data_IF_468044787625
#
_entry.id   IF_468044787625
#
_cell.length_a   1.000
_cell.length_b   1.000
_cell.length_c   1.000
_cell.angle_alpha   90.00
_cell.angle_beta   90.00
_cell.angle_gamma   90.00
#
_symmetry.space_group_name_H-M   'P 1'
#
loop_
_entity.id
_entity.type
_entity.pdbx_description
1 polymer ?
#
# COMPACT_ATOMS: atom_id res chain seq x y z
N UNK A 1 -25.45 -34.27 -0.77
CA UNK A 1 -24.78 -33.61 -0.37
C UNK A 1 -25.14 -32.32 0.35
N UNK A 2 -25.27 -32.26 1.90
CA UNK A 2 -25.67 -31.61 2.51
C UNK A 2 -25.20 -30.21 2.29
N UNK A 3 -25.95 -29.01 1.98
CA UNK A 3 -25.75 -27.47 2.23
C UNK A 3 -25.06 -27.32 3.11
N UNK A 4 -23.95 -27.34 4.09
CA UNK A 4 -23.38 -26.72 5.03
C UNK A 4 -24.24 -25.61 4.86
N UNK A 5 -25.63 -24.90 5.83
CA UNK A 5 -25.33 -23.42 5.84
C UNK A 5 -24.44 -22.52 6.71
N UNK A 6 -23.58 -22.25 6.29
CA UNK A 6 -22.24 -21.94 7.30
C UNK A 6 -23.13 -20.31 7.92
N UNK A 7 -23.43 -20.70 9.04
CA UNK A 7 -23.94 -19.55 10.00
C UNK A 7 -22.86 -18.45 9.80
N UNK A 8 -23.02 -17.43 10.01
CA UNK A 8 -22.49 -16.28 9.93
C UNK A 8 -22.62 -15.83 11.29
N UNK A 9 -23.03 -16.82 12.45
CA UNK A 9 -24.02 -16.78 13.73
C UNK A 9 -22.32 -16.75 14.41
N UNK A 10 -22.10 -15.71 15.42
CA UNK A 10 -21.04 -15.66 16.34
C UNK A 10 -21.17 -16.94 16.98
N UNK A 11 -19.93 -17.35 17.61
CA UNK A 11 -19.70 -18.61 18.51
C UNK A 11 -19.46 -18.20 19.52
N UNK A 12 -19.34 -18.99 21.19
CA UNK A 12 -18.49 -18.71 22.11
C UNK A 12 -17.32 -19.62 22.36
N UNK A 13 -17.51 -20.26 21.72
CA UNK A 13 -15.77 -21.59 21.22
C UNK A 13 -14.48 -20.53 20.45
N UNK A 14 -13.36 -20.00 21.21
CA UNK A 14 -12.60 -19.24 20.57
C UNK A 14 -12.27 -20.27 18.82
N UNK A 15 -11.66 -21.55 19.38
CA UNK A 15 -11.07 -22.83 18.58
C UNK A 15 -11.96 -22.82 17.63
N UNK A 16 -13.37 -23.08 17.46
CA UNK A 16 -14.33 -23.52 16.42
C UNK A 16 -14.69 -22.07 15.93
N UNK A 17 -14.78 -20.61 16.45
CA UNK A 17 -14.73 -19.75 15.38
C UNK A 17 -13.58 -19.32 14.63
N UNK A 18 -12.56 -19.92 15.10
CA UNK A 18 -11.05 -19.75 14.16
C UNK A 18 -10.78 -20.66 12.84
N UNK A 19 -12.10 -22.55 13.51
CA UNK A 19 -12.07 -23.38 12.09
C UNK A 19 -13.27 -22.91 11.71
N UNK A 20 -14.00 -22.05 11.57
CA UNK A 20 -15.08 -21.75 11.03
C UNK A 20 -15.20 -20.63 10.08
N UNK A 21 -14.32 -19.59 11.00
CA UNK A 21 -14.02 -18.57 9.97
C UNK A 21 -15.18 -17.44 10.56
N UNK A 22 -15.61 -18.01 11.86
CA UNK A 22 -17.07 -17.04 11.75
C UNK A 22 -16.92 -15.85 13.70
N UNK A 23 -17.22 -15.03 14.14
CA UNK A 23 -17.44 -14.26 14.81
C UNK A 23 -17.34 -14.79 16.29
N UNK A 24 -15.81 -14.73 17.35
CA UNK A 24 -16.34 -14.69 18.33
C UNK A 24 -17.23 -14.10 19.18
N UNK A 25 -17.77 -14.85 20.12
CA UNK A 25 -18.64 -14.01 21.15
C UNK A 25 -18.42 -14.22 22.42
N UNK A 26 -17.80 -12.83 22.85
CA UNK A 26 -17.48 -12.93 24.05
C UNK A 26 -18.67 -13.30 25.36
N UNK A 27 -18.33 -13.94 26.84
CA UNK A 27 -19.11 -14.13 27.97
C UNK A 27 -20.16 -12.52 27.84
N UNK A 28 -19.50 -11.57 28.12
CA UNK A 28 -19.68 -10.40 28.12
C UNK A 28 -20.96 -9.80 26.61
N UNK A 29 -20.92 -10.21 25.84
CA UNK A 29 -21.49 -10.17 24.74
C UNK A 29 -20.84 -9.83 23.63
N UNK A 30 -19.25 -9.16 23.66
CA UNK A 30 -18.74 -8.68 22.84
C UNK A 30 -18.07 -9.41 21.84
N UNK A 31 -17.45 -8.47 20.24
CA UNK A 31 -17.66 -9.45 19.85
C UNK A 31 -15.71 -9.06 18.70
N UNK A 32 -15.27 -10.59 18.89
CA UNK A 32 -14.47 -10.61 18.10
C UNK A 32 -14.13 -11.07 17.07
N UNK A 33 -12.96 -10.71 15.82
CA UNK A 33 -13.22 -11.47 14.57
C UNK A 33 -11.50 -11.85 14.07
N UNK A 34 -11.30 -13.24 14.89
CA UNK A 34 -10.24 -14.06 14.80
C UNK A 34 -10.20 -13.90 13.49
N UNK A 35 -10.45 -14.14 12.55
CA UNK A 35 -9.99 -14.63 11.09
C UNK A 35 -10.28 -13.33 9.91
N UNK A 36 -10.06 -13.35 9.07
CA UNK A 36 -10.23 -12.30 7.87
C UNK A 36 -11.73 -12.62 7.36
N UNK A 37 -11.84 -13.51 6.91
CA UNK A 37 -13.15 -14.35 6.66
C UNK A 37 -14.44 -13.67 7.69
N UNK A 38 -14.40 -13.75 9.12
CA UNK A 38 -14.90 -13.19 10.09
C UNK A 38 -15.46 -11.91 9.98
N UNK A 39 -14.66 -10.96 9.79
CA UNK A 39 -14.75 -9.63 9.86
C UNK A 39 -15.86 -9.52 8.79
N UNK A 40 -16.91 -8.17 9.53
CA UNK A 40 -17.93 -7.10 8.76
C UNK A 40 -16.94 -6.97 7.23
N UNK A 41 -18.23 -6.57 6.48
CA UNK A 41 -17.69 -5.38 5.61
C UNK A 41 -17.08 -3.86 5.83
N UNK A 42 -16.50 -3.14 4.81
CA UNK A 42 -15.93 -2.02 5.72
C UNK A 42 -17.34 -1.07 5.57
N UNK A 43 -17.41 -0.01 6.00
CA UNK A 43 -18.97 0.95 5.83
C UNK A 43 -18.48 2.12 5.61
N UNK A 44 -16.94 2.83 5.55
CA UNK A 44 -16.63 3.88 5.72
C UNK A 44 -16.35 4.62 3.86
N UNK A 45 -16.52 5.90 3.58
CA UNK A 45 -16.26 5.86 2.05
C UNK A 45 -14.60 7.03 2.25
N UNK A 46 -14.08 6.79 1.52
CA UNK A 46 -12.85 7.75 1.46
C UNK A 46 -13.17 9.02 0.95
N UNK A 47 -12.73 9.46 2.38
CA UNK A 47 -12.61 11.25 2.18
C UNK A 47 -12.07 12.08 0.95
N UNK A 48 -12.64 13.11 0.50
CA UNK A 48 -12.36 13.82 -0.52
C UNK A 48 -10.70 14.25 -0.79
N UNK A 49 -9.92 14.23 0.59
CA UNK A 49 -8.24 14.27 0.12
C UNK A 49 -7.95 13.10 -0.46
N UNK A 50 -8.01 12.08 0.76
CA UNK A 50 -7.41 10.65 0.37
C UNK A 50 -7.71 10.63 -1.08
N UNK A 51 -9.27 10.75 -1.74
CA UNK A 51 -9.55 10.38 -3.14
C UNK A 51 -8.48 11.20 -4.11
N UNK A 52 -8.41 12.48 -3.99
CA UNK A 52 -7.73 13.47 -4.52
C UNK A 52 -6.31 12.80 -4.75
N UNK A 53 -5.30 12.18 -3.75
CA UNK A 53 -4.19 11.86 -3.42
C UNK A 53 -4.08 10.21 -3.94
N UNK A 54 -4.84 9.63 -4.03
CA UNK A 54 -4.78 8.42 -4.98
C UNK A 54 -5.56 8.66 -6.23
N UNK A 55 -6.26 9.30 -6.66
CA UNK A 55 -6.52 8.89 -8.24
C UNK A 55 -5.22 10.61 -8.51
N UNK A 56 -4.91 11.46 -7.76
CA UNK A 56 -3.77 12.20 -8.24
C UNK A 56 -2.33 11.75 -8.55
N UNK A 57 -2.04 10.43 -7.60
CA UNK A 57 -0.92 9.74 -7.31
C UNK A 57 -0.91 9.05 -8.77
N UNK A 58 -1.81 7.81 -9.53
CA UNK A 58 -2.49 7.55 -10.38
C UNK A 58 -2.28 8.13 -11.24
N UNK A 59 -2.80 9.41 -12.01
CA UNK A 59 -2.88 9.62 -12.95
C UNK A 59 -1.45 9.98 -13.04
N UNK A 60 -0.77 11.18 -12.10
CA UNK A 60 0.63 11.04 -11.91
C UNK A 60 1.71 10.32 -12.70
N UNK A 61 1.58 8.72 -12.04
CA UNK A 61 2.63 7.77 -12.25
C UNK A 61 2.15 7.09 -13.37
N UNK A 62 1.28 7.21 -13.96
CA UNK A 62 0.90 7.35 -15.57
C UNK A 62 1.36 7.94 -16.42
N UNK A 63 0.98 8.93 -16.26
CA UNK A 63 1.48 10.20 -16.92
C UNK A 63 3.06 10.12 -16.61
N UNK A 64 3.93 10.24 -15.83
CA UNK A 64 5.65 9.98 -15.91
C UNK A 64 6.11 8.44 -16.51
N UNK A 65 5.40 7.69 -16.52
CA UNK A 65 5.92 6.60 -16.77
C UNK A 65 5.47 6.45 -18.07
N UNK A 66 4.76 6.98 -19.16
CA UNK A 66 4.37 7.19 -20.25
C UNK A 66 5.69 8.14 -20.89
N UNK A 67 5.79 9.19 -20.41
CA UNK A 67 6.75 10.10 -20.50
C UNK A 67 8.11 9.81 -20.46
N UNK A 68 8.60 9.12 -19.93
CA UNK A 68 9.52 7.84 -19.18
C UNK A 68 9.66 6.94 -20.47
N UNK A 69 8.71 6.30 -20.64
CA UNK A 69 8.81 5.53 -21.99
C UNK A 69 8.87 5.89 -23.78
N UNK A 70 8.39 7.07 -23.51
CA UNK A 70 8.62 8.36 -24.72
C UNK A 70 9.99 8.63 -24.72
N UNK A 71 11.18 8.92 -23.88
CA UNK A 71 12.09 9.44 -23.70
C UNK A 71 13.51 8.36 -24.29
N UNK A 72 13.00 7.23 -24.10
CA UNK A 72 13.73 5.76 -24.30
C UNK A 72 14.71 6.34 -25.42
N UNK A 73 13.78 6.23 -26.72
CA UNK A 73 14.80 6.58 -27.59
C UNK A 73 15.97 7.16 -27.88
N UNK A 74 15.54 8.67 -27.29
CA UNK A 74 16.42 9.33 -27.47
C UNK A 74 17.81 9.59 -26.30
N UNK A 75 17.57 8.60 -25.00
CA UNK A 75 18.48 8.46 -24.50
C UNK A 75 19.94 8.18 -25.04
N UNK A 76 20.94 8.11 -24.65
CA UNK A 76 22.20 7.35 -24.84
C UNK A 76 22.54 5.85 -24.65
N UNK A 77 23.28 4.96 -25.52
CA UNK A 77 23.10 3.93 -25.23
C UNK A 77 23.84 3.21 -23.82
N UNK A 78 23.93 3.85 -23.12
CA UNK A 78 24.14 3.82 -21.94
C UNK A 78 24.00 4.66 -20.94
N UNK A 79 23.23 4.13 -19.76
CA UNK A 79 22.60 5.04 -18.64
C UNK A 79 22.46 4.78 -17.07
N UNK A 80 23.17 5.85 -16.70
CA UNK A 80 23.10 5.23 -15.04
C UNK A 80 22.16 4.46 -14.23
N UNK A 81 22.11 3.43 -13.92
CA UNK A 81 21.45 2.56 -13.47
C UNK A 81 21.68 1.96 -12.01
N UNK A 82 22.80 1.96 -11.13
CA UNK A 82 22.77 1.97 -9.89
C UNK A 82 23.42 3.18 -9.31
N UNK A 83 22.81 3.48 -7.73
CA UNK A 83 23.53 4.85 -6.90
C UNK A 83 23.93 4.07 -6.04
N UNK A 84 25.10 4.97 -5.61
CA UNK A 84 25.99 4.74 -4.03
C UNK A 84 24.88 5.78 -3.32
N UNK A 85 25.06 5.54 -2.13
CA UNK A 85 24.07 6.20 -0.86
C UNK A 85 24.62 7.71 -0.81
N UNK A 86 25.53 7.91 -1.51
CA UNK A 86 25.96 9.53 -2.06
C UNK A 86 25.30 10.20 -3.18
N UNK A 87 24.70 9.31 -4.14
CA UNK A 87 23.90 9.58 -4.98
C UNK A 87 24.81 9.32 -6.20
N UNK A 88 26.69 9.07 -6.06
CA UNK A 88 27.14 8.46 -7.37
C UNK A 88 26.53 7.58 -7.94
N UNK A 89 27.28 7.10 -9.60
CA UNK A 89 27.02 6.08 -9.77
C UNK A 89 27.85 5.50 -10.04
N UNK A 90 27.40 3.94 -9.74
CA UNK A 90 28.73 2.58 -9.63
C UNK A 90 28.27 1.36 -10.87
N UNK A 91 27.48 1.74 -11.24
CA UNK A 91 26.76 0.84 -12.54
C UNK A 91 26.04 1.37 -13.80
N UNK A 92 26.45 1.09 -14.86
CA UNK A 92 25.73 1.61 -16.21
C UNK A 92 25.33 0.78 -16.79
N UNK A 93 23.72 0.73 -17.92
CA UNK A 93 23.16 0.32 -18.27
C UNK A 93 22.54 0.24 -19.17
N UNK A 94 21.12 -0.46 -20.08
CA UNK A 94 20.53 0.08 -21.36
C UNK A 94 19.29 0.77 -20.93
N UNK A 95 18.76 1.77 -21.52
CA UNK A 95 18.21 2.41 -21.21
C UNK A 95 16.56 1.69 -21.34
N UNK A 96 16.41 0.64 -22.23
CA UNK A 96 15.69 -0.46 -22.22
C UNK A 96 15.60 -1.03 -20.69
N UNK A 97 16.12 -1.01 -19.87
CA UNK A 97 16.27 -1.33 -18.64
C UNK A 97 14.62 -0.54 -17.89
N UNK A 98 15.49 0.72 -18.32
CA UNK A 98 13.81 1.64 -17.29
C UNK A 98 12.13 1.23 -17.75
N UNK A 99 12.55 0.84 -19.03
CA UNK A 99 11.04 -0.24 -19.29
C UNK A 99 10.37 -0.96 -18.17
N UNK A 100 11.38 -2.17 -17.95
CA UNK A 100 11.08 -2.71 -17.03
C UNK A 100 10.72 -2.68 -15.36
N UNK A 101 11.57 -1.60 -15.25
CA UNK A 101 11.31 -0.44 -13.73
C UNK A 101 10.19 0.20 -13.95
N UNK A 102 10.05 0.47 -14.94
CA UNK A 102 8.49 1.31 -14.89
C UNK A 102 7.62 0.36 -14.94
N UNK A 103 7.67 -1.11 -15.68
CA UNK A 103 6.49 -1.80 -15.49
C UNK A 103 6.37 -2.49 -13.70
N UNK A 104 7.41 -2.40 -13.66
CA UNK A 104 7.24 -3.12 -11.73
C UNK A 104 6.92 -1.92 -11.28
N UNK A 105 7.09 -0.37 -10.94
CA UNK A 105 6.97 0.57 -10.49
C UNK A 105 5.27 0.87 -10.43
N UNK A 106 4.64 0.58 -12.05
CA UNK A 106 3.36 0.75 -12.42
C UNK A 106 2.67 -0.62 -11.40
N UNK A 107 3.05 -1.75 -11.48
CA UNK A 107 2.46 -3.05 -11.29
C UNK A 107 2.47 -3.01 -9.51
N UNK A 108 3.63 -2.29 -8.97
CA UNK A 108 3.41 -2.26 -7.57
C UNK A 108 2.06 -0.74 -6.86
N UNK A 109 2.32 0.03 -7.81
CA UNK A 109 1.52 1.72 -7.56
C UNK A 109 0.25 1.28 -7.89
N UNK A 110 -0.28 0.48 -8.81
CA UNK A 110 -1.52 -0.13 -9.05
C UNK A 110 -2.09 -0.81 -7.87
N UNK A 111 -1.34 -2.03 -7.42
CA UNK A 111 -1.17 -2.89 -7.02
C UNK A 111 -1.97 -2.59 -5.51
N UNK A 112 -0.97 -1.27 -5.05
CA UNK A 112 -1.60 -0.42 -3.45
C UNK A 112 -2.54 -0.16 -3.54
N UNK A 113 -2.83 0.53 -4.85
CA UNK A 113 -4.22 1.31 -5.31
C UNK A 113 -5.30 0.33 -5.31
N UNK A 114 -5.36 -1.25 -5.56
CA UNK A 114 -6.24 -1.91 -5.66
C UNK A 114 -6.88 -2.58 -4.23
N UNK A 115 -5.66 -2.44 -3.43
CA UNK A 115 -5.46 -3.06 -2.16
C UNK A 115 -6.15 -2.16 -1.19
N UNK A 116 -6.31 -0.52 -1.92
CA UNK A 116 -7.21 0.51 -0.62
C UNK A 116 -8.83 -0.12 -0.81
N UNK A 117 -9.40 -1.15 -1.76
CA UNK A 117 -10.80 -1.28 -1.91
C UNK A 117 -10.87 -2.38 -1.20
N UNK A 118 -9.78 -3.36 -0.53
CA UNK A 118 -10.11 -4.46 -0.28
C UNK A 118 -9.48 -4.57 1.49
N UNK A 119 -9.57 -3.77 2.63
CA UNK A 119 -9.32 -3.70 3.48
C UNK A 119 -9.20 -4.58 4.54
N UNK A 120 -10.76 -5.57 4.04
CA UNK A 120 -10.59 -6.94 5.03
C UNK A 120 -9.62 -7.73 5.16
N UNK A 121 -8.29 -7.88 4.01
CA UNK A 121 -7.08 -8.38 3.91
C UNK A 121 -6.33 -7.45 4.56
N UNK A 122 -6.11 -6.96 5.11
CA UNK A 122 -5.31 -6.47 5.93
C UNK A 122 -4.92 -6.89 7.30
N UNK A 123 -3.41 -7.11 7.16
CA UNK A 123 -3.39 -7.11 9.55
C UNK A 123 -2.69 -5.68 9.98
N UNK A 124 -3.83 -6.32 10.93
CA UNK A 124 -3.78 -5.03 12.08
C UNK A 124 -2.61 -5.64 12.89
N UNK A 125 -1.74 -6.48 12.88
CA UNK A 125 -0.93 -6.66 14.14
C UNK A 125 -1.66 -7.14 15.07
N UNK A 126 -0.74 -6.83 16.77
CA UNK A 126 -1.01 -7.55 17.89
C UNK A 126 -2.49 -6.99 17.99
N UNK A 127 -3.50 -6.39 17.95
CA UNK A 127 -4.34 -5.60 18.29
C UNK A 127 -5.71 -6.77 17.92
N UNK A 128 -6.55 -6.96 19.55
CA UNK A 128 -7.62 -7.66 19.03
C UNK A 128 -8.71 -6.99 18.11
N UNK A 129 -8.52 -7.68 17.22
CA UNK A 129 -9.68 -7.07 16.14
C UNK A 129 -11.42 -7.65 16.78
N UNK A 130 -11.90 -5.80 17.51
CA UNK A 130 -13.12 -6.26 17.72
C UNK A 130 -14.25 -5.41 16.82
N UNK A 131 -15.61 -5.50 17.44
CA UNK A 131 -16.62 -5.20 17.12
C UNK A 131 -16.59 -3.95 16.79
N UNK A 132 -15.82 -3.41 18.10
CA UNK A 132 -15.81 -1.57 18.37
C UNK A 132 -14.82 -0.80 17.12
N UNK A 133 -13.67 -1.80 16.94
CA UNK A 133 -12.82 -1.27 16.34
C UNK A 133 -12.23 -1.32 15.04
N UNK A 134 -13.42 -2.32 14.47
CA UNK A 134 -12.67 -2.86 12.93
C UNK A 134 -13.05 -1.85 11.97
N UNK A 135 -13.78 -0.61 11.82
CA UNK A 135 -13.93 -0.19 11.29
C UNK A 135 -12.97 1.21 11.07
N UNK A 136 -12.52 1.13 12.50
CA UNK A 136 -11.32 2.67 12.67
C UNK A 136 -10.13 2.08 12.22
N UNK A 137 -9.84 0.56 12.28
CA UNK A 137 -8.39 -0.54 11.70
C UNK A 137 -8.97 -0.15 10.35
N UNK A 138 -9.56 -0.15 9.34
CA UNK A 138 -9.52 -0.41 8.03
C UNK A 138 -9.76 0.86 7.37
N UNK A 139 -10.12 2.29 8.41
CA UNK A 139 -9.89 3.42 7.16
C UNK A 139 -8.83 4.15 7.73
N UNK A 140 -8.11 3.35 9.20
CA UNK A 140 -6.10 3.74 8.64
C UNK A 140 -5.57 2.87 8.08
N UNK A 141 -6.16 1.78 8.10
CA UNK A 141 -5.28 0.71 6.81
C UNK A 141 -5.17 1.31 5.29
N UNK A 142 -6.53 2.14 4.92
CA UNK A 142 -7.17 2.31 3.55
C UNK A 142 -5.97 3.48 3.19
N UNK A 143 -6.47 4.62 4.68
CA UNK A 143 -5.28 5.93 4.35
C UNK A 143 -3.64 5.62 4.57
N UNK A 144 -3.25 5.07 5.31
CA UNK A 144 -1.85 4.52 4.75
C UNK A 144 -1.43 3.69 3.66
N UNK A 145 -2.59 3.03 3.00
CA UNK A 145 -2.09 2.50 1.71
C UNK A 145 -2.39 3.53 1.07
N UNK A 146 -3.28 4.82 0.74
CA UNK A 146 -2.91 5.66 0.09
C UNK A 146 -2.14 6.88 -0.11
N UNK A 147 -1.31 6.55 1.31
CA UNK A 147 0.02 7.10 1.50
C UNK A 147 1.14 6.46 0.94
N UNK A 148 1.18 5.41 1.41
CA UNK A 148 2.39 4.42 0.19
C UNK A 148 2.41 4.66 -1.50
N UNK A 149 1.12 4.65 -1.86
CA UNK A 149 0.61 4.97 -3.25
C UNK A 149 1.52 6.19 -3.34
N UNK A 150 1.35 7.49 -2.40
CA UNK A 150 1.91 8.61 -3.04
C UNK A 150 2.93 8.84 -2.71
N UNK A 151 3.83 8.11 -1.97
CA UNK A 151 5.30 8.05 -1.68
C UNK A 151 5.63 7.18 -2.51
N UNK A 152 5.59 5.98 -3.17
CA UNK A 152 5.90 4.91 -4.20
C UNK A 152 5.89 5.86 -5.66
N UNK A 153 4.69 7.07 -5.76
CA UNK A 153 4.87 7.20 -7.00
C UNK A 153 5.65 8.89 -7.09
N UNK A 154 5.92 9.65 -6.09
CA UNK A 154 7.34 10.21 -5.15
C UNK A 154 8.56 9.92 -5.85
N UNK A 155 8.79 8.36 -5.21
CA UNK A 155 9.98 7.75 -5.70
C UNK A 155 9.97 7.38 -7.30
N UNK A 156 9.22 7.33 -7.80
CA UNK A 156 9.27 6.67 -9.31
C UNK A 156 9.72 7.66 -9.91
N UNK A 157 9.24 9.17 -9.95
CA UNK A 157 9.43 10.62 -10.06
C UNK A 157 10.91 10.96 -10.40
N UNK A 158 11.48 10.99 -8.57
CA UNK A 158 12.74 10.97 -8.39
C UNK A 158 13.98 10.16 -9.02
N UNK A 159 13.71 8.70 -8.56
CA UNK A 159 14.18 7.59 -9.95
C UNK A 159 14.35 7.78 -11.25
N UNK A 160 13.36 8.31 -12.06
CA UNK A 160 13.48 8.32 -13.48
C UNK A 160 13.66 9.71 -13.57
N UNK A 161 13.56 10.65 -13.15
CA UNK A 161 14.36 11.86 -13.58
C UNK A 161 15.73 12.19 -13.35
N UNK A 162 16.22 11.40 -12.45
CA UNK A 162 17.61 11.37 -11.99
C UNK A 162 18.17 10.30 -12.62
N UNK A 163 17.24 9.38 -13.33
CA UNK A 163 18.15 8.16 -14.78
C UNK A 163 18.33 9.00 -15.72
N UNK A 164 17.18 9.86 -16.26
CA UNK A 164 16.72 10.88 -17.23
C UNK A 164 17.87 11.96 -17.50
N UNK A 165 18.65 12.11 -15.50
CA UNK A 165 19.79 13.45 -16.01
C UNK A 165 18.84 14.59 -15.24
N UNK A 166 17.70 14.97 -15.41
CA UNK A 166 17.15 15.91 -14.83
C UNK A 166 17.31 16.70 -13.49
N UNK A 167 17.93 15.99 -12.65
CA UNK A 167 18.20 16.33 -11.31
C UNK A 167 18.86 15.35 -10.70
N UNK A 168 19.65 15.58 -9.25
CA UNK A 168 20.61 14.56 -8.82
C UNK A 168 19.85 13.72 -7.92
N UNK A 169 20.28 12.60 -8.02
CA UNK A 169 19.41 11.68 -6.81
C UNK A 169 19.39 11.94 -5.17
N UNK A 170 20.28 12.33 -5.22
CA UNK A 170 20.56 12.64 -3.55
C UNK A 170 20.47 14.49 -4.08
N UNK A 171 19.84 15.10 -2.58
CA UNK A 171 18.86 14.63 -1.98
C UNK A 171 17.76 13.90 -1.88
N UNK A 172 16.84 14.26 -3.07
CA UNK A 172 15.61 13.61 -3.37
C UNK A 172 15.12 12.13 -3.19
N UNK A 173 16.01 11.37 -3.20
CA UNK A 173 15.27 9.50 -2.78
C UNK A 173 15.57 9.75 -1.56
N UNK A 174 16.31 10.62 -0.75
CA UNK A 174 16.18 10.56 0.96
C UNK A 174 14.97 10.91 1.08
N UNK A 175 14.30 12.16 0.86
CA UNK A 175 13.10 12.87 0.86
C UNK A 175 11.90 11.82 0.63
N UNK A 176 11.72 10.68 -0.54
CA UNK A 176 11.61 9.96 -1.31
C UNK A 176 11.15 8.59 0.24
N UNK A 177 12.32 8.17 0.28
CA UNK A 177 12.35 7.32 1.60
C UNK A 177 11.85 7.81 2.87
N UNK A 178 12.26 8.89 3.03
CA UNK A 178 11.96 9.64 4.56
C UNK A 178 10.18 9.58 4.54
N UNK A 179 9.50 9.96 3.20
CA UNK A 179 8.02 10.16 3.10
C UNK A 179 7.30 8.66 3.28
N UNK A 180 8.26 7.84 2.65
CA UNK A 180 7.77 5.98 3.01
C UNK A 180 7.74 5.51 4.16
N UNK A 181 8.98 5.69 4.86
CA UNK A 181 9.16 5.46 6.40
C UNK A 181 8.31 6.11 7.05
N UNK A 182 8.05 7.14 7.08
CA UNK A 182 7.51 8.44 8.04
C UNK A 182 6.06 8.22 8.13
N UNK A 183 5.69 8.08 6.61
CA UNK A 183 3.93 7.55 6.22
C UNK A 183 3.83 6.34 7.44
N UNK A 184 4.86 5.17 6.75
CA UNK A 184 4.46 3.56 7.18
C UNK A 184 4.36 4.01 8.81
N UNK A 185 5.27 4.60 9.56
CA UNK A 185 5.49 4.54 11.24
C UNK A 185 4.64 5.44 11.77
N UNK A 186 4.37 6.58 11.28
CA UNK A 186 2.87 7.09 11.89
C UNK A 186 1.76 6.10 12.01
N UNK A 187 1.30 5.92 10.78
CA UNK A 187 -0.41 5.18 10.78
C UNK A 187 0.08 3.57 11.36
N UNK A 188 1.12 3.21 11.76
CA UNK A 188 1.85 2.09 12.31
C UNK A 188 1.28 2.14 13.82
N UNK A 189 1.88 3.36 14.18
CA UNK A 189 1.75 4.03 15.87
C UNK A 189 0.40 4.37 15.56
N UNK A 190 -0.40 4.88 15.04
CA UNK A 190 -1.84 4.94 15.04
C UNK A 190 -2.50 3.78 15.21
N UNK A 191 -1.95 3.01 14.12
CA UNK A 191 -2.99 1.67 14.34
C UNK A 191 -2.78 0.67 15.61
N UNK A 192 -1.99 0.93 16.50
CA UNK A 192 -1.62 0.62 17.72
C UNK A 192 -2.28 1.26 18.52
N UNK A 193 -3.00 2.66 18.33
CA UNK A 193 -3.81 3.12 19.51
C UNK A 193 -4.97 2.90 19.26
N UNK A 194 -5.63 2.60 18.50
CA UNK A 194 -6.41 1.87 18.35
C UNK A 194 -7.19 1.16 19.47
N UNK A 195 -8.72 1.38 19.83
CA UNK A 195 -9.21 0.28 21.13
C UNK A 195 -10.07 -0.36 20.53
#
# INVERSE_FOLDING_TARGET
>A
MGKTSTSTEPVSSYAEAMREGVPFRHPDGALEYPTMRSRPQAEFTLGPMYRLLLTGSLVVAACYSLWMLARIPSMPEQVPMHFASDGSFNRYGSPWEMAGLAAVMSVMIAGCAVLTRYPRVFNFGATRVTGRNIQAHYKNGVQMMVWLVLSLTVLQIVMFGAIAGDWSMTPAVWFAMALILGSMGFFIVRMLRIR
#
